data_IF_737860461524
#
_entry.id   IF_737860461524
#
_cell.length_a   1.000
_cell.length_b   1.000
_cell.length_c   1.000
_cell.angle_alpha   90.00
_cell.angle_beta   90.00
_cell.angle_gamma   90.00
#
_symmetry.space_group_name_H-M   'P 1'
#
loop_
_entity.id
_entity.type
_entity.pdbx_description
1 polymer ?
#
# COMPACT_ATOMS: atom_id res chain seq x y z
N UNK A 1 -8.14 -18.09 5.93
CA UNK A 1 -6.99 -17.72 6.44
C UNK A 1 -6.64 -16.28 6.25
N UNK A 2 -6.66 -15.92 7.43
CA UNK A 2 -6.80 -14.34 8.32
C UNK A 2 -7.37 -14.17 9.65
N UNK A 3 -6.96 -14.85 10.71
CA UNK A 3 -7.09 -14.68 11.65
C UNK A 3 -6.37 -13.15 12.03
N UNK A 4 -7.35 -12.48 12.83
CA UNK A 4 -6.96 -11.91 14.21
C UNK A 4 -5.81 -11.22 14.64
N UNK A 5 -5.17 -10.16 13.85
CA UNK A 5 -4.00 -8.85 14.17
C UNK A 5 -3.01 -9.53 14.60
N UNK A 6 -2.17 -10.06 13.41
CA UNK A 6 -0.60 -10.93 13.84
C UNK A 6 0.28 -9.96 13.58
N UNK A 7 1.24 -9.12 14.55
CA UNK A 7 1.74 -8.54 14.63
C UNK A 7 2.15 -7.49 13.32
N UNK A 8 1.21 -6.81 12.77
CA UNK A 8 0.97 -5.61 11.98
C UNK A 8 1.47 -6.39 10.05
N UNK A 9 1.13 -7.56 10.02
CA UNK A 9 1.17 -8.03 8.50
C UNK A 9 -0.53 -8.88 8.38
N UNK A 10 -0.82 -8.55 7.42
CA UNK A 10 -2.18 -9.55 6.71
C UNK A 10 -1.92 -10.38 6.10
N UNK A 11 -0.36 -10.52 5.36
CA UNK A 11 -0.18 -11.59 4.11
C UNK A 11 1.20 -11.43 3.94
N UNK A 12 2.21 -12.91 4.19
CA UNK A 12 3.24 -13.06 3.71
C UNK A 12 3.58 -14.05 2.59
N UNK A 13 4.51 -13.68 1.81
CA UNK A 13 4.59 -14.39 0.58
C UNK A 13 6.19 -14.27 0.07
N UNK A 14 6.27 -14.62 -1.31
CA UNK A 14 7.11 -14.79 -2.40
C UNK A 14 6.57 -13.94 -3.71
N UNK A 15 7.91 -13.32 -3.93
CA UNK A 15 7.93 -12.55 -5.01
C UNK A 15 8.32 -13.77 -6.25
N UNK A 16 7.91 -13.16 -7.38
CA UNK A 16 8.35 -14.33 -8.43
C UNK A 16 10.14 -14.74 -8.68
N UNK A 17 10.56 -13.14 -8.20
CA UNK A 17 12.23 -13.30 -7.99
C UNK A 17 12.62 -13.74 -6.89
N UNK A 18 12.19 -14.50 -6.20
CA UNK A 18 12.39 -15.08 -5.16
C UNK A 18 12.48 -14.29 -3.37
N UNK A 19 11.98 -13.06 -3.51
CA UNK A 19 12.05 -12.04 -2.06
C UNK A 19 11.21 -12.57 -1.69
N UNK A 20 11.32 -12.59 -0.19
CA UNK A 20 9.96 -12.67 0.43
C UNK A 20 8.76 -11.31 0.75
N UNK A 21 8.29 -11.18 0.96
CA UNK A 21 6.98 -10.01 1.27
C UNK A 21 6.41 -10.32 2.50
N UNK A 22 5.65 -9.23 3.30
CA UNK A 22 5.08 -8.90 4.16
C UNK A 22 4.05 -7.86 3.88
N UNK A 23 3.06 -8.19 3.81
CA UNK A 23 1.30 -6.93 2.93
C UNK A 23 0.72 -6.77 4.31
N UNK A 24 0.45 -5.69 4.59
CA UNK A 24 -0.19 -5.23 5.56
C UNK A 24 -1.60 -4.67 4.30
N UNK A 25 -2.61 -4.66 4.49
CA UNK A 25 -4.00 -3.88 3.65
C UNK A 25 -5.24 -3.73 4.74
N UNK A 26 -5.29 -2.15 4.23
CA UNK A 26 -5.81 -1.19 5.38
C UNK A 26 -7.05 -0.97 4.67
N UNK A 27 -8.34 -0.96 5.16
CA UNK A 27 -9.21 -0.52 4.49
C UNK A 27 -10.24 0.30 5.50
N UNK A 28 -9.91 1.55 5.13
CA UNK A 28 -10.60 3.17 5.84
C UNK A 28 -11.39 3.41 4.62
N UNK A 29 -12.42 4.41 5.61
CA UNK A 29 -13.49 5.28 4.42
C UNK A 29 -12.45 5.97 3.28
N UNK A 30 -12.98 6.16 2.61
CA UNK A 30 -12.58 7.05 1.16
C UNK A 30 -12.49 8.99 1.52
N UNK A 31 -12.47 9.05 2.63
CA UNK A 31 -12.55 10.34 3.01
C UNK A 31 -11.10 10.37 3.71
N UNK A 32 -11.16 9.19 4.45
CA UNK A 32 -9.49 9.49 5.28
C UNK A 32 -8.39 9.20 4.36
N UNK A 33 -7.06 9.15 5.28
CA UNK A 33 -5.57 8.93 4.21
C UNK A 33 -5.32 8.10 5.56
N UNK A 34 -3.97 6.91 4.92
CA UNK A 34 -2.95 6.29 5.85
C UNK A 34 -1.97 7.49 6.19
N UNK A 35 -1.62 7.29 7.88
CA UNK A 35 -1.01 8.15 8.28
C UNK A 35 0.36 7.52 8.34
N UNK A 36 1.97 7.81 8.58
CA UNK A 36 2.57 7.45 8.37
C UNK A 36 2.92 6.19 10.15
N UNK A 37 2.28 6.71 10.76
CA UNK A 37 2.49 5.39 11.96
C UNK A 37 2.05 4.25 11.28
N UNK A 38 1.24 4.23 10.62
CA UNK A 38 1.13 2.89 10.11
C UNK A 38 1.87 1.88 9.05
N UNK A 39 2.24 2.97 8.38
CA UNK A 39 3.55 2.53 7.75
C UNK A 39 4.80 2.15 8.44
N UNK A 40 5.31 2.60 9.83
CA UNK A 40 6.08 2.19 10.44
C UNK A 40 5.69 0.83 11.24
N UNK A 41 4.59 0.55 11.59
CA UNK A 41 4.15 -0.54 12.02
C UNK A 41 4.64 -1.95 11.20
N UNK A 42 4.15 -1.25 9.93
CA UNK A 42 4.74 -2.00 8.65
C UNK A 42 6.06 -2.57 8.62
N UNK A 43 6.60 -1.42 9.03
CA UNK A 43 8.17 -1.67 8.81
C UNK A 43 8.44 -2.36 10.22
N UNK A 44 8.17 -2.51 11.30
CA UNK A 44 8.66 -3.51 12.29
C UNK A 44 7.84 -4.90 12.18
N UNK A 45 7.17 -5.04 11.45
CA UNK A 45 6.47 -6.16 10.82
C UNK A 45 7.46 -7.38 9.90
N UNK A 46 7.58 -6.12 8.67
CA UNK A 46 9.05 -6.60 7.72
C UNK A 46 9.96 -7.01 8.77
N UNK A 47 10.61 -6.57 9.15
CA UNK A 47 11.90 -6.54 9.97
C UNK A 47 11.42 -8.00 11.37
N UNK A 48 10.83 -8.22 11.68
CA UNK A 48 9.82 -9.20 12.74
C UNK A 48 9.74 -11.24 11.78
N UNK A 49 9.33 -10.37 10.70
CA UNK A 49 8.92 -11.83 9.72
C UNK A 49 9.94 -12.28 9.04
N UNK A 50 10.99 -11.00 9.15
CA UNK A 50 12.25 -10.83 8.08
C UNK A 50 12.15 -11.17 6.33
N UNK A 51 10.82 -10.28 6.48
CA UNK A 51 10.46 -9.60 5.09
C UNK A 51 11.74 -9.07 3.79
N UNK A 52 11.73 -9.08 2.90
CA UNK A 52 13.12 -8.34 1.67
C UNK A 52 12.07 -7.51 1.81
N UNK A 53 10.87 -7.79 1.07
CA UNK A 53 9.50 -6.52 0.83
C UNK A 53 8.26 -6.14 1.59
N UNK A 54 8.34 -4.82 1.61
CA UNK A 54 7.32 -4.55 2.32
C UNK A 54 6.54 -4.04 1.99
N UNK A 55 4.65 -4.44 1.48
CA UNK A 55 3.45 -3.93 0.50
C UNK A 55 3.04 -3.47 1.62
N UNK A 56 2.40 -2.11 1.14
CA UNK A 56 0.73 -1.26 2.01
C UNK A 56 0.06 -1.52 0.86
N UNK A 57 -0.89 -1.66 1.02
CA UNK A 57 -2.37 -1.86 0.16
C UNK A 57 -3.26 -1.41 0.75
N UNK A 58 -4.01 -0.35 0.35
CA UNK A 58 -5.28 0.03 0.90
C UNK A 58 -6.19 0.73 -0.50
N UNK A 59 -7.33 1.13 -0.19
CA UNK A 59 -8.86 1.09 -1.11
C UNK A 59 -8.15 2.67 -1.17
N UNK A 60 -7.78 3.79 -0.61
CA UNK A 60 -7.81 5.20 -0.13
C UNK A 60 -6.40 5.25 -0.80
N UNK A 61 -6.01 6.80 -0.43
CA UNK A 61 -4.88 7.23 -0.43
C UNK A 61 -3.80 7.54 1.08
N UNK A 62 -3.04 7.45 0.68
CA UNK A 62 -1.57 8.38 1.78
C UNK A 62 -1.68 9.58 1.36
N UNK A 63 -1.26 9.96 2.66
CA UNK A 63 -1.18 11.63 3.03
C UNK A 63 0.63 11.77 2.56
N UNK A 64 0.85 13.03 2.27
CA UNK A 64 2.13 13.90 1.33
C UNK A 64 3.06 13.11 2.19
N UNK A 65 3.22 13.31 3.65
CA UNK A 65 4.10 12.72 4.42
C UNK A 65 4.43 11.47 4.42
N UNK A 66 3.19 10.55 4.68
CA UNK A 66 3.19 9.20 4.23
C UNK A 66 3.65 8.82 3.09
N UNK A 67 3.03 9.19 1.89
CA UNK A 67 3.76 8.76 0.73
C UNK A 67 5.61 8.93 0.35
N UNK A 68 5.28 10.21 0.38
CA UNK A 68 7.39 10.17 1.19
C UNK A 68 7.86 9.56 1.83
N UNK A 69 7.43 9.36 3.01
CA UNK A 69 7.82 8.02 4.03
C UNK A 69 8.01 6.83 3.71
N UNK A 70 7.16 6.22 2.47
CA UNK A 70 6.92 4.96 1.87
C UNK A 70 7.90 4.74 0.97
N UNK A 71 8.54 6.02 0.20
CA UNK A 71 9.48 6.15 -0.76
C UNK A 71 10.96 6.02 0.23
N UNK A 72 10.89 6.62 0.73
CA UNK A 72 12.60 7.00 1.64
C UNK A 72 12.73 5.41 2.61
N UNK A 73 11.58 4.28 2.90
CA UNK A 73 12.04 3.33 3.11
C UNK A 73 11.65 1.97 2.54
N UNK A 74 11.32 2.53 1.35
CA UNK A 74 10.95 1.26 0.21
C UNK A 74 10.41 0.37 0.38
N UNK A 75 9.11 1.02 1.33
CA UNK A 75 7.47 0.35 1.58
C UNK A 75 6.81 0.89 0.01
N UNK A 76 6.63 -0.21 -0.64
CA UNK A 76 5.77 -0.13 -1.70
C UNK A 76 4.11 0.18 -2.14
N UNK A 77 3.77 1.04 -1.55
CA UNK A 77 2.59 2.30 -1.35
C UNK A 77 1.84 1.59 -2.54
N UNK A 78 0.84 1.23 -2.43
CA UNK A 78 -0.52 0.42 -3.37
C UNK A 78 -1.82 0.83 -2.82
N UNK A 79 -1.87 2.63 -3.53
CA UNK A 79 -2.97 2.98 -3.59
C UNK A 79 -3.80 2.77 -3.76
N UNK A 80 -5.40 3.54 -4.23
CA UNK A 80 -6.27 3.07 -5.07
C UNK A 80 -6.35 2.88 -6.49
N UNK A 81 -5.41 3.63 -7.20
CA UNK A 81 -5.04 4.17 -8.49
C UNK A 81 -3.97 2.62 -9.11
N UNK A 82 -3.32 2.90 -7.80
CA UNK A 82 -1.81 0.66 -8.24
C UNK A 82 -2.91 -0.06 -7.92
N UNK A 83 -3.83 -0.26 -7.42
CA UNK A 83 -4.74 -1.19 -6.76
C UNK A 83 -5.70 -1.35 -8.50
N UNK A 84 -6.05 -0.23 -8.84
CA UNK A 84 -6.71 -0.62 -10.63
C UNK A 84 -5.81 -1.15 -11.42
N UNK A 85 -4.00 -0.80 -11.32
CA UNK A 85 -3.18 -1.40 -12.46
C UNK A 85 -3.37 -2.66 -11.97
N UNK A 86 -3.10 -2.83 -10.78
CA UNK A 86 -2.85 -4.46 -10.28
C UNK A 86 -3.53 -5.66 -10.65
N UNK A 87 -5.26 -4.67 -10.73
CA UNK A 87 -6.66 -5.61 -10.93
C UNK A 87 -6.49 -6.20 -12.10
N UNK A 88 -5.68 -4.90 -13.39
CA UNK A 88 -5.75 -5.40 -14.66
C UNK A 88 -4.63 -6.10 -15.12
N UNK A 89 -4.06 -6.30 -14.33
CA UNK A 89 -2.54 -7.72 -14.55
C UNK A 89 -1.23 -7.08 -14.55
N UNK A 90 -1.40 -5.66 -14.33
CA UNK A 90 -0.07 -5.00 -13.79
C UNK A 90 0.94 -5.92 -12.42
N UNK A 91 2.42 -6.42 -12.72
CA UNK A 91 2.88 -6.79 -12.18
C UNK A 91 3.21 -6.21 -10.30
N UNK A 92 3.28 -6.23 -9.28
CA UNK A 92 3.65 -6.13 -8.35
C UNK A 92 4.90 -5.46 -8.43
N UNK A 93 5.98 -5.75 -9.21
CA UNK A 93 7.20 -5.35 -10.07
C UNK A 93 7.19 -4.10 -10.41
N UNK A 94 6.10 -4.39 -10.92
CA UNK A 94 5.89 -2.72 -11.96
C UNK A 94 5.57 -1.73 -11.43
N UNK A 95 4.91 -2.14 -10.17
CA UNK A 95 4.55 -0.85 -9.68
C UNK A 95 5.63 -0.49 -8.77
N UNK A 96 6.36 -0.90 -8.33
CA UNK A 96 7.59 -0.40 -7.98
C UNK A 96 8.09 0.88 -8.75
N UNK A 97 8.30 0.70 -9.94
CA UNK A 97 8.90 1.84 -10.96
C UNK A 97 7.92 3.11 -10.98
N UNK A 98 6.54 3.41 -10.10
CA UNK A 98 5.99 4.52 -10.00
C UNK A 98 5.16 4.47 -8.55
N UNK A 99 6.02 4.10 -7.91
CA UNK A 99 5.52 3.94 -6.42
C UNK A 99 5.93 5.51 -5.95
N UNK A 100 5.58 6.03 -4.87
CA UNK A 100 5.29 7.59 -4.80
C UNK A 100 4.58 8.28 -5.92
N UNK A 101 3.86 7.80 -6.48
CA UNK A 101 3.09 8.70 -8.06
C UNK A 101 1.91 8.22 -7.62
N UNK A 102 0.75 8.90 -8.45
CA UNK A 102 0.02 8.05 -9.45
C UNK A 102 -0.93 8.80 -8.52
N UNK A 103 -1.54 9.56 -7.35
CA UNK A 103 -2.87 9.58 -6.42
C UNK A 103 -3.40 10.95 -6.66
N UNK A 104 -3.35 11.55 -7.78
CA UNK A 104 -3.62 12.24 -8.42
C UNK A 104 -3.57 13.85 -7.59
N UNK A 105 -4.22 14.96 -8.31
CA UNK A 105 -4.34 16.52 -7.48
C UNK A 105 -5.78 16.09 -6.92
N UNK A 106 -6.39 17.29 -6.61
CA UNK A 106 -8.09 17.96 -6.27
C UNK A 106 -8.68 17.12 -7.16
N UNK A 107 -8.15 17.72 -8.60
CA UNK A 107 -9.76 17.51 -9.78
C UNK A 107 -10.30 16.21 -9.75
N UNK A 108 -8.88 14.91 -9.63
CA UNK A 108 -8.69 13.37 -9.60
C UNK A 108 -9.33 13.01 -8.16
N UNK A 109 -9.50 13.43 -7.21
CA UNK A 109 -10.03 12.77 -6.15
C UNK A 109 -11.56 13.47 -6.04
N UNK A 110 -11.82 14.44 -6.73
CA UNK A 110 -13.37 15.32 -6.51
C UNK A 110 -13.65 14.06 -7.59
N UNK A 111 -13.65 13.84 -8.83
CA UNK A 111 -13.83 12.41 -10.24
C UNK A 111 -13.98 11.35 -9.26
N UNK A 112 -12.89 11.24 -8.32
CA UNK A 112 -12.94 9.94 -7.55
C UNK A 112 -13.94 9.51 -6.66
N UNK A 113 -13.85 10.27 -5.70
CA UNK A 113 -15.49 10.47 -5.15
C UNK A 113 -16.36 10.03 -5.46
N UNK A 114 -16.84 10.94 -7.07
CA UNK A 114 -17.83 11.02 -7.65
C UNK A 114 -18.44 9.47 -8.30
N UNK A 115 -17.02 9.00 -8.67
CA UNK A 115 -17.30 7.37 -9.21
C UNK A 115 -17.59 6.42 -8.14
N UNK A 116 -16.68 6.77 -7.18
CA UNK A 116 -16.72 5.51 -6.11
C UNK A 116 -17.68 6.02 -4.41
N UNK A 117 -17.52 6.89 -3.88
CA UNK A 117 -17.81 7.65 -3.08
C UNK A 117 -19.17 7.35 -2.55
N UNK A 118 -19.93 5.81 -2.48
CA UNK A 118 -21.75 5.22 -1.88
C UNK A 118 -20.70 4.32 -1.35
#
# INVERSE_FOLDING_TARGET
MGGSHDNGADVLGRLPDGRTMVIQCERYATSSTIASRELRDLLSAKVHFRGEVAVFVTTTRFSRPSEKFAVEHEILAVHRDHLGLWNNGASLLSLSGVNGHGQGDSRHRAHWKQAYGK
#
